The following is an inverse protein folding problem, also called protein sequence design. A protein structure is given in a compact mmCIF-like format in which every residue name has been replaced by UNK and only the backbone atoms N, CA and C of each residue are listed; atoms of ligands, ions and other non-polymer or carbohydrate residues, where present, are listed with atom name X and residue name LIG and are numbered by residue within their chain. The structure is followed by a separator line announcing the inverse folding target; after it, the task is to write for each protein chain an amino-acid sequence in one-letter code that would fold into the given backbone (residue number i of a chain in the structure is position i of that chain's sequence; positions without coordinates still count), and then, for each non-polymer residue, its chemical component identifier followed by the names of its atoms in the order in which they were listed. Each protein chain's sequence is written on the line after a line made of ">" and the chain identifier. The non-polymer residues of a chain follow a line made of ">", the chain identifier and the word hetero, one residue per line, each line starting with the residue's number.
data_IF_947437415752
#
_entry.id   IF_947437415752
#
_cell.length_a   1.000
_cell.length_b   1.000
_cell.length_c   1.000
_cell.angle_alpha   90.00
_cell.angle_beta   90.00
_cell.angle_gamma   90.00
#
_symmetry.space_group_name_H-M   'P 1'
#
loop_
_entity.id
_entity.type
_entity.pdbx_description
1 polymer ?
2 polymer ?
3 polymer ?
4 non-polymer ?
5 non-polymer ?
6 water ?
#
# COMPACT_ATOMS: atom_id res chain seq x y z
N UNK A 5 -4.01 23.71 13.01
CA UNK A 5 -3.40 22.47 12.44
C UNK A 5 -2.80 22.67 11.05
N UNK A 6 -1.53 23.06 11.01
CA UNK A 6 -0.84 23.30 9.73
C UNK A 6 0.44 22.48 9.61
N UNK A 7 1.03 22.53 8.42
CA UNK A 7 2.21 21.74 8.10
C UNK A 7 3.38 21.88 9.04
N UNK A 8 3.83 20.76 9.60
CA UNK A 8 4.95 20.73 10.53
C UNK A 8 6.08 19.91 9.89
N UNK A 9 7.24 20.53 9.78
CA UNK A 9 8.38 19.93 9.14
C UNK A 9 8.87 18.75 9.98
N UNK A 10 9.22 17.65 9.30
CA UNK A 10 9.89 16.52 9.93
C UNK A 10 11.40 16.82 9.84
N UNK A 11 12.07 16.81 11.00
CA UNK A 11 13.51 17.04 11.07
C UNK A 11 14.26 15.72 11.11
N UNK A 12 15.46 15.75 10.54
CA UNK A 12 16.30 14.58 10.43
C UNK A 12 17.71 14.98 10.87
N UNK A 13 18.23 14.32 11.90
CA UNK A 13 19.59 14.59 12.35
C UNK A 13 20.59 13.45 11.99
N UNK A 14 20.31 12.62 10.99
CA UNK A 14 21.19 11.48 10.66
C UNK A 14 20.77 10.19 11.35
N UNK A 15 20.23 10.30 12.57
CA UNK A 15 19.84 9.14 13.38
C UNK A 15 18.35 8.99 13.58
N UNK A 16 17.64 10.11 13.63
CA UNK A 16 16.21 10.10 13.98
C UNK A 16 15.42 11.05 13.10
N UNK A 17 14.15 10.71 12.91
CA UNK A 17 13.22 11.63 12.34
C UNK A 17 12.33 12.11 13.50
N UNK A 18 12.07 13.42 13.55
CA UNK A 18 11.43 14.00 14.71
C UNK A 18 10.42 15.00 14.27
N UNK A 19 9.30 15.07 14.99
CA UNK A 19 8.25 16.08 14.75
C UNK A 19 7.19 15.97 15.85
N UNK A 20 6.67 17.12 16.32
CA UNK A 20 5.57 17.20 17.32
C UNK A 20 5.91 16.46 18.62
N UNK A 21 7.18 16.49 18.98
CA UNK A 21 7.61 15.76 20.15
C UNK A 21 7.67 14.23 20.03
N UNK A 23 9.53 10.83 17.95
CA UNK A 23 10.64 10.48 17.10
C UNK A 23 10.72 9.01 16.82
N UNK A 24 11.27 8.72 15.64
CA UNK A 24 11.53 7.38 15.13
C UNK A 24 13.00 7.27 14.69
N UNK A 25 13.66 6.16 14.97
CA UNK A 25 14.99 5.93 14.33
C UNK A 25 14.87 5.93 12.79
N UNK A 26 15.96 6.31 12.14
CA UNK A 26 16.04 6.35 10.72
C UNK A 26 15.55 5.06 10.10
N UNK A 27 16.08 3.93 10.55
CA UNK A 27 15.80 2.71 9.81
C UNK A 27 14.39 2.25 10.14
N UNK A 28 13.93 2.42 11.38
CA UNK A 28 12.60 1.93 11.70
C UNK A 28 11.57 2.73 10.90
N UNK A 29 11.76 4.04 10.84
CA UNK A 29 10.89 4.91 10.08
C UNK A 29 10.78 4.45 8.62
N UNK A 30 11.90 4.18 8.01
CA UNK A 30 11.89 3.82 6.59
C UNK A 30 11.28 2.45 6.37
N UNK A 31 11.50 1.58 7.35
CA UNK A 31 11.02 0.20 7.27
C UNK A 31 9.50 0.19 7.25
N UNK A 32 8.87 0.99 8.09
CA UNK A 32 7.44 1.06 8.17
C UNK A 32 6.83 1.49 6.86
N UNK A 33 7.29 2.56 6.26
CA UNK A 33 6.78 2.91 4.91
C UNK A 33 7.01 1.82 3.87
N UNK A 34 8.18 1.21 3.91
CA UNK A 34 8.55 0.20 2.97
C UNK A 34 7.71 -1.03 3.13
N UNK A 35 7.29 -1.38 4.32
CA UNK A 35 6.53 -2.63 4.52
C UNK A 35 5.02 -2.47 4.34
N UNK A 36 4.58 -1.29 3.97
CA UNK A 36 3.18 -1.09 3.76
C UNK A 36 2.45 -0.62 4.99
N UNK A 37 3.19 -0.01 5.94
CA UNK A 37 2.60 0.62 7.11
C UNK A 37 2.94 2.12 7.16
N UNK A 38 2.39 2.89 6.21
CA UNK A 38 2.78 4.27 6.07
C UNK A 38 2.26 5.17 7.17
N UNK A 39 2.83 6.36 7.18
CA UNK A 39 2.47 7.46 8.06
C UNK A 39 2.58 7.06 9.52
N UNK A 40 3.79 6.66 9.96
CA UNK A 40 4.03 6.27 11.33
C UNK A 40 3.79 7.35 12.38
N UNK A 41 4.00 8.62 12.06
CA UNK A 41 3.69 9.69 13.01
C UNK A 41 2.21 9.83 13.18
N UNK A 42 1.49 9.74 12.08
CA UNK A 42 0.03 9.73 12.17
C UNK A 42 -0.47 8.53 13.00
N UNK A 43 0.05 7.33 12.75
CA UNK A 43 -0.33 6.16 13.58
C UNK A 43 -0.06 6.41 15.07
N UNK A 44 1.13 6.92 15.39
CA UNK A 44 1.54 7.06 16.81
C UNK A 44 0.68 8.13 17.51
N UNK A 45 0.40 9.19 16.80
CA UNK A 45 -0.49 10.21 17.31
C UNK A 45 -1.89 9.65 17.58
N UNK A 46 -2.39 8.84 16.68
CA UNK A 46 -3.67 8.18 16.95
C UNK A 46 -3.62 7.42 18.25
N UNK A 47 -2.51 6.72 18.48
CA UNK A 47 -2.46 5.95 19.73
C UNK A 47 -2.50 6.89 20.94
N UNK A 48 -1.68 7.95 20.88
CA UNK A 48 -1.50 8.84 21.99
C UNK A 48 -2.84 9.55 22.30
N UNK A 49 -3.68 9.76 21.29
CA UNK A 49 -4.98 10.44 21.38
C UNK A 49 -6.18 9.53 21.53
N UNK A 50 -5.93 8.27 21.83
CA UNK A 50 -7.02 7.26 21.89
C UNK A 50 -7.36 6.85 23.31
N UNK A 51 -7.00 7.68 24.29
CA UNK A 51 -6.98 7.25 25.70
C UNK A 51 -6.37 5.89 25.83
N UNK A 52 -5.11 5.76 25.51
CA UNK A 52 -4.59 4.40 25.46
C UNK A 52 -4.39 3.77 26.85
N UNK A 53 -4.46 2.44 26.90
CA UNK A 53 -4.05 1.65 28.05
C UNK A 53 -2.52 1.69 28.10
N UNK A 54 -1.98 2.08 29.24
CA UNK A 54 -0.57 2.31 29.39
C UNK A 54 -0.07 1.37 30.46
N UNK A 55 1.01 0.64 30.14
CA UNK A 55 1.64 -0.31 31.06
C UNK A 55 3.17 -0.25 30.86
N UNK A 56 3.94 -0.87 31.79
CA UNK A 56 5.39 -0.97 31.54
C UNK A 56 5.68 -1.79 30.29
N UNK A 57 6.76 -1.51 29.59
CA UNK A 57 7.21 -2.41 28.51
C UNK A 57 7.32 -3.84 29.06
N UNK A 58 6.54 -4.81 28.52
CA UNK A 58 6.70 -6.20 29.00
C UNK A 58 8.11 -6.78 28.78
N UNK A 59 8.83 -6.34 27.76
CA UNK A 59 10.20 -6.78 27.56
C UNK A 59 11.20 -6.01 28.39
N UNK A 60 10.80 -4.93 29.06
CA UNK A 60 11.72 -4.24 29.98
C UNK A 60 12.77 -3.31 29.38
N UNK A 61 12.58 -2.83 28.15
CA UNK A 61 13.46 -1.77 27.66
C UNK A 61 13.37 -0.52 28.57
N UNK A 62 14.52 0.06 28.95
CA UNK A 62 14.47 1.12 29.98
C UNK A 62 13.86 2.42 29.43
N UNK A 63 12.97 3.05 30.22
CA UNK A 63 12.28 4.26 29.83
C UNK A 63 11.00 4.04 28.99
N UNK A 64 10.78 2.81 28.53
CA UNK A 64 9.72 2.55 27.57
C UNK A 64 8.49 2.04 28.26
N UNK A 65 7.34 2.34 27.65
CA UNK A 65 6.04 1.81 28.08
C UNK A 65 5.29 1.23 26.91
N UNK A 66 4.39 0.32 27.20
CA UNK A 66 3.47 -0.17 26.21
C UNK A 66 2.14 0.58 26.25
N UNK A 67 1.76 1.16 25.10
CA UNK A 67 0.53 1.85 24.90
C UNK A 67 -0.35 1.05 23.92
N UNK A 68 -1.64 0.97 24.22
CA UNK A 68 -2.56 0.26 23.37
C UNK A 68 -3.82 1.07 23.12
N UNK A 69 -4.13 1.34 21.87
CA UNK A 69 -5.29 2.10 21.52
C UNK A 69 -5.34 2.30 20.02
N UNK A 70 -6.49 2.68 19.52
CA UNK A 70 -6.73 2.89 18.11
C UNK A 70 -6.36 1.71 17.23
N UNK A 71 -6.54 0.52 17.76
CA UNK A 71 -6.21 -0.67 16.97
C UNK A 71 -4.72 -1.02 16.92
N UNK A 72 -3.89 -0.34 17.70
CA UNK A 72 -2.46 -0.54 17.64
C UNK A 72 -1.86 -0.64 19.04
N UNK A 73 -0.64 -1.18 19.07
CA UNK A 73 0.19 -1.35 20.25
C UNK A 73 1.47 -0.70 19.88
N UNK A 75 5.34 0.75 21.63
CA UNK A 75 6.34 0.80 22.66
C UNK A 75 6.98 2.18 22.47
N UNK A 76 6.87 2.99 23.52
CA UNK A 76 7.08 4.47 23.46
C UNK A 76 7.69 4.99 24.76
N UNK A 77 8.66 5.88 24.58
CA UNK A 77 9.39 6.50 25.68
C UNK A 77 8.85 7.90 25.89
N UNK A 78 7.95 8.06 26.89
CA UNK A 78 7.35 9.40 27.13
C UNK A 78 8.38 10.54 27.45
N UNK A 79 9.57 10.21 27.94
CA UNK A 79 10.62 11.19 28.17
C UNK A 79 11.25 11.66 26.84
N UNK A 80 11.71 10.72 26.00
CA UNK A 80 12.39 11.10 24.78
C UNK A 80 11.42 11.30 23.61
N UNK A 81 10.20 10.82 23.70
CA UNK A 81 9.27 10.87 22.59
C UNK A 81 9.50 9.79 21.53
N UNK A 82 10.40 8.86 21.80
CA UNK A 82 10.73 7.86 20.78
C UNK A 82 9.70 6.76 20.77
N UNK A 83 9.19 6.52 19.58
CA UNK A 83 8.39 5.32 19.25
C UNK A 83 9.33 4.20 18.88
N UNK A 84 9.52 3.21 19.75
CA UNK A 84 10.49 2.14 19.47
C UNK A 84 9.91 1.01 18.61
N UNK A 85 8.59 0.84 18.73
CA UNK A 85 7.86 -0.16 18.00
C UNK A 85 6.35 0.12 17.99
N UNK A 86 5.72 -0.08 16.84
CA UNK A 86 4.31 0.11 16.68
C UNK A 86 3.81 -0.92 15.62
N UNK A 87 2.70 -1.60 15.91
CA UNK A 87 2.05 -2.57 15.01
C UNK A 87 0.57 -2.72 15.37
N UNK A 88 -0.25 -3.28 14.45
CA UNK A 88 -1.67 -3.53 14.80
C UNK A 88 -1.81 -4.56 15.91
N UNK A 89 -2.86 -4.52 16.68
CA UNK A 89 -3.00 -5.52 17.76
C UNK A 89 -3.18 -6.90 17.17
N UNK A 90 -2.94 -7.91 17.99
CA UNK A 90 -3.14 -9.28 17.58
C UNK A 90 -4.58 -9.50 17.13
N UNK A 91 -4.74 -10.13 15.99
CA UNK A 91 -6.05 -10.51 15.50
C UNK A 91 -6.51 -11.76 16.26
N UNK A 92 -7.74 -11.77 16.74
CA UNK A 92 -8.30 -12.99 17.32
C UNK A 92 -8.67 -13.97 16.18
N UNK B 2 -20.23 -9.01 -22.26
CA UNK B 2 -20.14 -10.17 -21.38
C UNK B 2 -18.74 -10.25 -20.79
N UNK B 3 -18.67 -10.19 -19.47
CA UNK B 3 -17.38 -10.12 -18.81
C UNK B 3 -16.82 -11.49 -18.44
N UNK B 4 -17.62 -12.54 -18.63
CA UNK B 4 -17.22 -13.87 -18.17
C UNK B 4 -15.87 -14.39 -18.74
N UNK B 5 -15.62 -14.17 -20.02
CA UNK B 5 -14.38 -14.76 -20.57
C UNK B 5 -13.09 -14.20 -19.93
N UNK B 6 -13.08 -12.89 -19.66
CA UNK B 6 -11.92 -12.26 -19.04
C UNK B 6 -11.93 -12.54 -17.54
N UNK B 7 -13.13 -12.68 -16.99
CA UNK B 7 -13.28 -13.04 -15.61
C UNK B 7 -12.68 -14.43 -15.35
N UNK B 8 -12.87 -15.38 -16.28
CA UNK B 8 -12.37 -16.78 -16.17
C UNK B 8 -10.86 -16.77 -16.19
N UNK B 9 -10.30 -15.95 -17.10
CA UNK B 9 -8.87 -15.78 -17.21
C UNK B 9 -8.26 -15.28 -15.90
N UNK B 10 -8.87 -14.27 -15.30
CA UNK B 10 -8.47 -13.75 -14.03
C UNK B 10 -8.59 -14.82 -12.92
N UNK B 11 -9.68 -15.59 -12.94
CA UNK B 11 -9.90 -16.60 -11.96
C UNK B 11 -8.88 -17.74 -12.02
N UNK B 12 -8.50 -18.11 -13.20
CA UNK B 12 -7.46 -19.10 -13.43
C UNK B 12 -6.10 -18.61 -12.91
N UNK B 14 -5.83 -16.29 -10.57
CA UNK B 14 -5.97 -16.30 -9.13
C UNK B 14 -5.66 -17.69 -8.54
N UNK B 15 -6.23 -18.72 -9.14
CA UNK B 15 -5.99 -20.08 -8.66
C UNK B 15 -4.50 -20.42 -8.71
N UNK B 16 -3.83 -20.09 -9.80
CA UNK B 16 -2.43 -20.40 -9.95
C UNK B 16 -1.53 -19.62 -9.00
N UNK B 17 -1.79 -18.36 -8.79
CA UNK B 17 -0.94 -17.60 -7.92
C UNK B 17 -1.12 -17.97 -6.46
N UNK B 18 -2.34 -18.24 -6.06
CA UNK B 18 -2.60 -18.64 -4.68
C UNK B 18 -1.93 -19.97 -4.38
N UNK B 19 -2.05 -20.91 -5.30
CA UNK B 19 -1.38 -22.19 -5.17
C UNK B 19 0.09 -22.01 -4.88
N UNK B 20 0.72 -21.12 -5.65
CA UNK B 20 2.14 -20.82 -5.51
C UNK B 20 2.54 -20.10 -4.21
N UNK B 21 1.72 -19.15 -3.81
CA UNK B 21 1.93 -18.43 -2.56
C UNK B 21 1.87 -19.39 -1.39
N UNK B 22 0.90 -20.27 -1.38
CA UNK B 22 0.76 -21.25 -0.26
C UNK B 22 2.00 -22.15 -0.15
N UNK B 23 2.55 -22.52 -1.30
CA UNK B 23 3.75 -23.30 -1.30
C UNK B 23 4.90 -22.50 -0.73
N UNK B 24 4.99 -21.25 -1.11
CA UNK B 24 6.05 -20.45 -0.59
C UNK B 24 5.91 -20.31 0.93
N UNK B 25 4.69 -20.14 1.40
CA UNK B 25 4.39 -20.05 2.83
C UNK B 25 4.82 -21.32 3.59
N UNK B 26 4.67 -22.50 2.98
CA UNK B 26 5.12 -23.74 3.58
C UNK B 26 6.62 -23.71 3.79
N UNK B 27 7.40 -23.27 2.80
CA UNK B 27 8.86 -23.11 2.95
C UNK B 27 9.23 -22.11 4.03
N UNK B 28 8.52 -20.98 4.14
CA UNK B 28 8.84 -20.01 5.19
C UNK B 28 8.59 -20.69 6.53
N UNK B 29 7.50 -21.41 6.64
CA UNK B 29 7.11 -22.06 7.88
C UNK B 29 8.17 -23.08 8.32
N UNK B 30 8.64 -23.87 7.40
CA UNK B 30 9.65 -24.88 7.70
C UNK B 30 10.97 -24.23 8.11
N UNK B 31 11.42 -23.26 7.32
CA UNK B 31 12.68 -22.55 7.57
C UNK B 31 12.68 -21.84 8.97
N UNK B 32 11.55 -21.26 9.32
CA UNK B 32 11.39 -20.64 10.60
C UNK B 32 11.39 -21.66 11.74
N UNK B 33 10.73 -22.82 11.56
CA UNK B 33 10.73 -23.89 12.60
C UNK B 33 12.16 -24.31 12.94
N UNK B 34 12.99 -24.38 11.92
CA UNK B 34 14.40 -24.77 12.01
C UNK B 34 15.27 -23.70 12.67
N UNK B 35 15.04 -22.42 12.34
CA UNK B 35 15.74 -21.29 13.00
C UNK B 35 15.43 -21.18 14.45
N UNK B 36 14.16 -21.32 14.77
CA UNK B 36 13.71 -21.36 16.16
C UNK B 36 14.45 -22.49 16.89
N UNK B 37 14.50 -23.68 16.31
CA UNK B 37 15.20 -24.83 16.90
C UNK B 37 16.68 -24.51 17.11
N UNK B 38 17.35 -23.98 16.09
CA UNK B 38 18.78 -23.64 16.20
C UNK B 38 19.05 -22.59 17.27
N UNK B 39 18.26 -21.51 17.26
CA UNK B 39 18.38 -20.44 18.25
C UNK B 39 18.26 -20.98 19.68
N UNK B 40 17.32 -21.91 19.87
CA UNK B 40 17.08 -22.52 21.17
C UNK B 40 18.16 -23.49 21.59
N UNK B 41 19.04 -23.86 20.68
CA UNK B 41 20.13 -24.79 20.96
C UNK B 41 21.47 -24.09 20.99
N UNK B 42 21.54 -22.77 21.03
CA UNK B 42 22.86 -22.13 21.07
C UNK B 42 22.85 -20.99 22.07
N UNK B 43 24.02 -20.42 22.35
CA UNK B 43 24.06 -19.31 23.29
C UNK B 43 23.60 -17.96 22.64
N UNK B 44 23.35 -16.97 23.48
CA UNK B 44 22.80 -15.72 23.02
C UNK B 44 23.66 -15.03 21.96
N UNK B 45 24.94 -14.94 22.18
CA UNK B 45 25.79 -14.27 21.17
C UNK B 45 25.74 -14.92 19.80
N UNK B 46 25.82 -16.23 19.78
CA UNK B 46 25.88 -17.00 18.53
C UNK B 46 24.52 -17.06 17.84
N UNK B 47 23.47 -16.69 18.57
CA UNK B 47 22.10 -16.63 18.07
C UNK B 47 21.79 -15.37 17.29
N UNK B 48 22.63 -14.35 17.37
CA UNK B 48 22.29 -13.08 16.74
C UNK B 48 22.15 -13.16 15.23
N UNK B 49 23.06 -13.85 14.54
CA UNK B 49 22.84 -13.91 13.08
C UNK B 49 21.63 -14.78 12.73
N UNK B 50 21.26 -15.66 13.63
CA UNK B 50 20.12 -16.51 13.42
C UNK B 50 18.85 -15.71 13.62
N UNK B 51 18.86 -14.81 14.59
CA UNK B 51 17.74 -13.91 14.82
C UNK B 51 17.62 -12.95 13.65
N UNK B 52 18.75 -12.50 13.10
CA UNK B 52 18.71 -11.59 11.95
C UNK B 52 17.95 -12.21 10.78
N UNK B 53 18.23 -13.49 10.51
CA UNK B 53 17.48 -14.28 9.49
C UNK B 53 16.01 -14.45 9.86
N UNK B 54 15.74 -14.80 11.10
CA UNK B 54 14.38 -14.98 11.56
C UNK B 54 13.57 -13.71 11.41
N UNK B 55 14.08 -12.58 11.87
CA UNK B 55 13.32 -11.33 11.71
C UNK B 55 13.23 -10.80 10.30
N UNK B 56 14.22 -11.14 9.48
CA UNK B 56 14.21 -10.76 8.07
C UNK B 56 13.03 -11.47 7.41
N UNK B 58 10.26 -12.62 9.00
CA UNK B 58 9.08 -12.05 9.54
C UNK B 58 8.77 -10.76 8.78
N UNK B 59 9.80 -9.97 8.48
CA UNK B 59 9.63 -8.67 7.79
C UNK B 59 9.08 -8.85 6.43
N UNK B 60 9.49 -9.91 5.76
CA UNK B 60 8.96 -10.17 4.46
C UNK B 60 7.52 -10.62 4.58
N UNK B 61 7.22 -11.44 5.61
CA UNK B 61 5.85 -11.92 5.79
C UNK B 61 4.94 -10.76 6.17
N UNK B 62 5.46 -9.81 6.93
CA UNK B 62 4.70 -8.60 7.23
C UNK B 62 4.43 -7.75 5.98
N UNK B 63 5.40 -7.68 5.06
CA UNK B 63 5.22 -6.98 3.82
C UNK B 63 4.10 -7.66 3.02
N UNK B 65 1.55 -9.26 4.22
CA UNK B 65 0.26 -9.00 4.87
C UNK B 65 -0.22 -7.54 4.61
N UNK B 66 0.68 -6.59 4.76
CA UNK B 66 0.27 -5.19 4.78
C UNK B 66 0.42 -4.54 3.45
N UNK B 67 1.47 -4.83 2.68
CA UNK B 67 1.58 -4.19 1.37
C UNK B 67 0.71 -4.86 0.32
N UNK B 68 0.72 -6.18 0.26
CA UNK B 68 0.04 -6.89 -0.81
C UNK B 68 -1.28 -7.45 -0.35
N UNK B 69 -1.52 -7.44 0.93
CA UNK B 69 -2.80 -7.88 1.51
C UNK B 69 -3.12 -9.35 1.29
N UNK B 70 -2.10 -10.18 1.33
CA UNK B 70 -2.34 -11.61 1.34
C UNK B 70 -2.44 -12.02 2.80
N UNK B 71 -3.59 -12.57 3.17
CA UNK B 71 -3.86 -12.97 4.55
C UNK B 71 -3.51 -14.47 4.68
N UNK B 72 -2.48 -14.83 5.45
CA UNK B 72 -2.05 -16.22 5.54
C UNK B 72 -2.82 -17.02 6.62
N UNK B 73 -2.49 -18.30 6.81
CA UNK B 73 -3.05 -19.11 7.90
C UNK B 73 -2.71 -18.55 9.28
N UNK B 74 -3.59 -18.81 10.25
CA UNK B 74 -3.46 -18.35 11.65
C UNK B 74 -2.05 -18.49 12.23
N UNK B 75 -1.41 -19.60 11.95
CA UNK B 75 -0.07 -19.82 12.43
C UNK B 75 0.93 -18.75 12.02
N UNK B 76 0.97 -18.49 10.72
CA UNK B 76 1.81 -17.43 10.16
C UNK B 76 1.32 -16.03 10.62
N UNK B 77 0.02 -15.78 10.73
CA UNK B 77 -0.48 -14.53 11.30
C UNK B 77 0.00 -14.29 12.72
N UNK B 78 -0.07 -15.29 13.57
CA UNK B 78 0.46 -15.21 14.91
C UNK B 78 1.93 -14.97 14.92
N UNK B 79 2.65 -15.67 14.06
CA UNK B 79 4.06 -15.42 13.93
C UNK B 79 4.40 -13.98 13.54
N UNK B 80 3.69 -13.44 12.55
CA UNK B 80 3.90 -12.05 12.11
C UNK B 80 3.70 -11.05 13.26
N UNK B 81 2.69 -11.27 14.07
CA UNK B 81 2.50 -10.43 15.25
C UNK B 81 3.62 -10.62 16.28
N UNK B 82 3.76 -11.81 16.81
CA UNK B 82 4.72 -12.04 17.91
C UNK B 82 6.18 -11.67 17.62
N UNK B 83 6.62 -11.82 16.39
CA UNK B 83 8.02 -11.58 16.02
C UNK B 83 8.27 -10.27 15.32
N UNK B 84 7.30 -9.38 15.32
CA UNK B 84 7.45 -8.08 14.67
C UNK B 84 8.51 -7.22 15.33
N UNK B 85 8.47 -7.15 16.64
CA UNK B 85 9.42 -6.35 17.36
C UNK B 85 10.78 -7.06 17.44
N UNK B 86 11.81 -6.38 16.96
CA UNK B 86 13.14 -6.88 16.82
C UNK B 86 14.10 -5.92 17.50
N UNK B 87 14.46 -6.22 18.75
CA UNK B 87 15.51 -5.48 19.40
C UNK B 87 16.16 -6.39 20.43
N UNK B 88 17.13 -5.85 21.18
CA UNK B 88 17.84 -6.61 22.22
C UNK B 88 16.89 -7.28 23.23
N UNK B 89 15.83 -6.56 23.62
CA UNK B 89 14.95 -6.95 24.71
C UNK B 89 13.99 -8.01 24.25
N UNK B 90 13.55 -7.96 22.99
CA UNK B 90 12.68 -9.02 22.47
C UNK B 90 13.54 -10.26 22.19
N UNK B 91 14.76 -10.04 21.69
CA UNK B 91 15.67 -11.21 21.48
C UNK B 91 16.00 -11.96 22.76
N UNK B 92 16.23 -11.23 23.83
CA UNK B 92 16.51 -11.83 25.13
C UNK B 92 15.31 -12.73 25.51
N UNK B 93 14.10 -12.20 25.36
CA UNK B 93 12.87 -12.92 25.69
C UNK B 93 12.69 -14.17 24.83
N UNK B 94 12.84 -14.04 23.53
CA UNK B 94 12.60 -15.18 22.63
C UNK B 94 13.68 -16.22 22.79
N UNK B 95 14.93 -15.79 22.99
CA UNK B 95 15.99 -16.76 23.18
C UNK B 95 15.69 -17.65 24.38
N UNK B 96 15.30 -17.04 25.48
CA UNK B 96 14.97 -17.77 26.67
C UNK B 96 13.86 -18.76 26.40
N UNK B 97 12.79 -18.30 25.78
CA UNK B 97 11.64 -19.18 25.56
C UNK B 97 12.00 -20.33 24.63
N UNK B 98 12.75 -20.05 23.57
CA UNK B 98 13.10 -21.09 22.59
C UNK B 98 14.09 -22.11 23.21
N UNK B 99 15.05 -21.64 24.02
CA UNK B 99 15.93 -22.50 24.82
C UNK B 99 15.18 -23.44 25.76
N UNK B 100 14.08 -22.96 26.37
CA UNK B 100 13.25 -23.81 27.24
C UNK B 100 12.34 -24.77 26.49
N UNK B 101 12.42 -24.79 25.17
CA UNK B 101 11.68 -25.74 24.35
C UNK B 101 10.49 -25.22 23.54
N UNK B 102 10.32 -23.90 23.44
CA UNK B 102 9.27 -23.33 22.61
C UNK B 102 9.64 -23.50 21.12
N UNK B 103 8.74 -24.15 20.36
CA UNK B 103 8.97 -24.52 18.96
C UNK B 103 8.43 -23.51 17.95
N UNK B 104 7.54 -22.63 18.39
CA UNK B 104 6.89 -21.64 17.53
C UNK B 104 6.48 -20.47 18.41
N UNK B 105 6.60 -19.23 17.94
CA UNK B 105 6.20 -18.10 18.79
C UNK B 105 4.74 -18.09 19.26
N UNK B 106 4.57 -17.72 20.53
CA UNK B 106 3.27 -17.57 21.15
C UNK B 106 3.49 -16.95 22.52
N UNK B 107 2.47 -16.34 23.07
CA UNK B 107 2.59 -15.61 24.34
C UNK B 107 2.67 -16.57 25.53
N UNK C 32 -3.32 25.21 -8.14
CA UNK C 32 -3.73 23.93 -8.81
C UNK C 32 -4.39 22.99 -7.80
N UNK C 33 -5.59 22.47 -8.14
CA UNK C 33 -6.35 21.68 -7.19
C UNK C 33 -5.72 20.30 -6.92
N UNK C 34 -5.76 19.93 -5.64
CA UNK C 34 -5.15 18.74 -5.09
C UNK C 34 -5.58 17.44 -5.82
N UNK C 35 -4.63 16.54 -6.13
CA UNK C 35 -4.91 15.24 -6.72
C UNK C 35 -3.84 14.21 -6.32
N UNK C 36 -4.30 13.11 -5.70
CA UNK C 36 -3.47 12.00 -5.28
C UNK C 36 -4.04 10.67 -5.82
N UNK C 37 -3.39 10.05 -6.80
CA UNK C 37 -3.77 8.74 -7.20
C UNK C 37 -3.46 7.70 -6.12
N UNK C 38 -4.42 6.84 -5.77
CA UNK C 38 -4.23 5.87 -4.70
C UNK C 38 -3.47 4.62 -5.15
N UNK C 39 -2.36 4.34 -4.49
CA UNK C 39 -1.55 3.15 -4.69
C UNK C 39 -1.87 2.05 -3.71
N UNK C 40 -1.86 2.37 -2.43
CA UNK C 40 -1.97 1.36 -1.42
C UNK C 40 -2.93 1.87 -0.38
N UNK C 41 -3.47 0.93 0.39
CA UNK C 41 -4.41 1.20 1.45
C UNK C 41 -4.06 0.35 2.66
N UNK C 42 -4.15 0.97 3.83
CA UNK C 42 -3.78 0.35 5.09
C UNK C 42 -4.89 0.70 6.03
N UNK C 43 -5.58 -0.28 6.58
CA UNK C 43 -6.69 0.04 7.48
C UNK C 43 -6.27 -0.04 8.94
N UNK C 44 -6.69 0.96 9.72
CA UNK C 44 -6.51 0.93 11.19
C UNK C 44 -7.87 1.01 11.92
N UNK C 45 -8.10 0.01 12.77
CA UNK C 45 -9.35 -0.14 13.47
C UNK C 45 -9.85 1.10 14.23
N UNK C 46 -11.10 1.47 13.93
CA UNK C 46 -11.83 2.51 14.64
C UNK C 46 -11.47 3.95 14.33
N UNK C 47 -10.53 4.18 13.41
CA UNK C 47 -10.09 5.57 13.11
C UNK C 47 -10.16 5.91 11.62
N UNK C 48 -10.19 4.85 10.80
CA UNK C 48 -10.29 4.94 9.36
C UNK C 48 -9.18 4.17 8.66
N UNK C 49 -8.85 4.67 7.48
CA UNK C 49 -7.99 3.99 6.55
C UNK C 49 -6.93 5.00 6.11
N UNK C 50 -5.70 4.55 5.94
CA UNK C 50 -4.64 5.37 5.41
C UNK C 50 -4.41 5.02 3.95
N UNK C 51 -4.50 6.00 3.06
CA UNK C 51 -4.19 5.73 1.65
C UNK C 51 -2.93 6.42 1.25
N UNK C 52 -2.10 5.76 0.46
CA UNK C 52 -0.85 6.31 -0.01
C UNK C 52 -0.79 6.45 -1.47
N UNK C 53 0.04 7.40 -1.87
CA UNK C 53 0.43 7.59 -3.23
C UNK C 53 1.35 8.80 -3.35
N UNK C 54 1.68 9.14 -4.57
CA UNK C 54 2.47 10.30 -4.87
C UNK C 54 1.52 11.39 -5.28
N UNK C 55 1.53 12.53 -4.57
CA UNK C 55 0.74 13.69 -4.99
C UNK C 55 1.12 14.17 -6.39
N UNK C 56 0.10 14.36 -7.21
CA UNK C 56 0.25 14.73 -8.64
C UNK C 56 0.29 16.25 -8.78
N UNK C 57 -0.56 16.95 -8.05
CA UNK C 57 -0.56 18.41 -8.05
C UNK C 57 -1.25 18.89 -6.79
N UNK C 58 -1.05 20.15 -6.47
CA UNK C 58 -1.71 20.78 -5.33
C UNK C 58 -1.15 20.38 -3.98
N UNK C 59 -1.92 20.73 -2.95
CA UNK C 59 -1.54 20.51 -1.55
C UNK C 59 -2.74 19.95 -0.79
N UNK C 60 -2.46 19.09 0.15
CA UNK C 60 -3.51 18.49 0.96
C UNK C 60 -3.13 18.79 2.37
N UNK C 61 -4.08 19.30 3.13
CA UNK C 61 -3.83 19.62 4.52
C UNK C 61 -4.84 18.93 5.37
N UNK C 62 -4.44 18.71 6.61
CA UNK C 62 -5.28 18.04 7.53
C UNK C 62 -6.53 18.88 7.68
N UNK C 63 -7.67 18.21 7.69
CA UNK C 63 -8.95 18.85 7.97
C UNK C 63 -9.71 19.17 6.71
N UNK C 64 -9.05 19.20 5.57
CA UNK C 64 -9.73 19.50 4.33
C UNK C 64 -10.59 18.34 3.89
N UNK C 65 -11.69 18.68 3.24
CA UNK C 65 -12.56 17.68 2.68
C UNK C 65 -11.96 17.21 1.33
N UNK C 66 -12.17 15.95 1.00
CA UNK C 66 -11.75 15.41 -0.27
C UNK C 66 -12.78 14.46 -0.85
N UNK C 67 -12.74 14.30 -2.15
CA UNK C 67 -13.53 13.30 -2.83
C UNK C 67 -12.65 12.16 -3.24
N UNK C 68 -13.27 10.99 -3.34
CA UNK C 68 -12.64 9.74 -3.75
C UNK C 68 -13.34 9.41 -5.03
N UNK C 69 -12.61 9.48 -6.16
CA UNK C 69 -13.21 9.49 -7.46
C UNK C 69 -12.68 8.39 -8.34
N UNK C 70 -13.61 7.70 -8.98
CA UNK C 70 -13.30 6.65 -9.89
C UNK C 70 -13.68 5.31 -9.40
N UNK C 71 -13.88 4.42 -10.37
CA UNK C 71 -14.32 3.03 -10.15
C UNK C 71 -15.68 2.92 -9.45
N UNK C 72 -15.77 3.46 -8.24
CA UNK C 72 -17.03 3.42 -7.47
C UNK C 72 -17.72 4.76 -7.60
N UNK C 73 -18.92 4.83 -7.05
CA UNK C 73 -19.58 6.10 -6.94
C UNK C 73 -18.72 7.01 -6.06
N UNK C 74 -18.66 8.27 -6.42
CA UNK C 74 -17.90 9.23 -5.71
C UNK C 74 -18.33 9.25 -4.25
N UNK C 75 -17.37 9.54 -3.36
CA UNK C 75 -17.62 9.72 -1.94
C UNK C 75 -16.79 10.89 -1.49
N UNK C 76 -17.21 11.50 -0.40
CA UNK C 76 -16.52 12.58 0.26
C UNK C 76 -16.05 12.10 1.65
N UNK C 77 -15.00 12.73 2.13
CA UNK C 77 -14.44 12.40 3.42
C UNK C 77 -13.50 13.53 3.85
N UNK C 78 -13.06 13.50 5.09
CA UNK C 78 -12.10 14.48 5.62
C UNK C 78 -10.77 13.77 5.95
N UNK C 79 -9.63 14.35 5.56
CA UNK C 79 -8.32 14.00 6.10
C UNK C 79 -8.32 14.25 7.58
N UNK C 80 -8.07 13.25 8.39
CA UNK C 80 -7.77 13.53 9.81
C UNK C 80 -6.28 13.38 10.14
N UNK C 81 -5.45 13.11 9.12
CA UNK C 81 -4.01 13.04 9.27
C UNK C 81 -3.37 12.93 7.90
N UNK C 82 -2.20 13.54 7.76
CA UNK C 82 -1.42 13.52 6.57
C UNK C 82 0.02 13.39 6.97
N UNK C 83 0.79 12.61 6.20
CA UNK C 83 2.24 12.57 6.41
C UNK C 83 2.94 12.46 5.05
N UNK C 84 3.89 13.34 4.79
CA UNK C 84 4.73 13.23 3.62
C UNK C 84 6.04 12.65 4.08
N UNK C 85 6.37 11.47 3.55
CA UNK C 85 7.54 10.68 3.87
C UNK C 85 8.80 11.51 4.01
N UNK C 86 9.37 11.52 5.23
CA UNK C 86 10.64 12.24 5.59
C UNK C 86 10.52 13.76 5.59
N UNK C 87 9.37 14.35 5.27
CA UNK C 87 9.33 15.82 5.07
C UNK C 87 8.32 16.57 5.91
N UNK C 88 7.05 16.12 5.94
CA UNK C 88 5.94 16.90 6.56
C UNK C 88 4.88 16.09 7.29
N UNK C 89 4.43 16.66 8.41
CA UNK C 89 3.28 16.19 9.13
C UNK C 89 2.11 17.17 8.98
N UNK C 90 0.98 16.63 8.53
CA UNK C 90 -0.29 17.31 8.36
C UNK C 90 -0.42 18.13 7.15
N UNK C 91 0.51 17.91 6.22
CA UNK C 91 0.46 18.48 4.94
C UNK C 91 1.19 17.58 3.99
N UNK C 92 0.75 17.57 2.73
CA UNK C 92 1.42 16.86 1.69
C UNK C 92 1.45 17.59 0.35
N UNK C 93 2.54 17.41 -0.39
CA UNK C 93 2.79 18.15 -1.62
C UNK C 93 3.37 17.16 -2.60
N UNK C 94 3.46 17.57 -3.87
CA UNK C 94 4.09 16.77 -4.95
C UNK C 94 5.50 16.37 -4.57
N UNK C 95 5.92 15.17 -4.92
CA UNK C 95 7.28 14.75 -4.54
C UNK C 95 7.33 13.38 -3.94
N UNK C 96 7.66 13.25 -2.65
CA UNK C 96 7.70 11.92 -1.99
C UNK C 96 6.26 11.41 -1.74
N UNK C 97 6.15 10.17 -1.29
CA UNK C 97 4.90 9.60 -0.98
C UNK C 97 4.21 10.32 0.19
N UNK C 98 2.91 10.28 0.10
CA UNK C 98 2.06 10.90 1.07
C UNK C 98 1.12 9.81 1.55
N UNK C 99 0.90 9.74 2.86
CA UNK C 99 -0.16 8.92 3.45
C UNK C 99 -1.25 9.83 3.99
N UNK C 100 -2.50 9.49 3.72
CA UNK C 100 -3.64 10.30 4.11
C UNK C 100 -4.61 9.43 4.89
N UNK C 101 -4.92 9.85 6.11
CA UNK C 101 -5.82 9.11 6.98
C UNK C 101 -7.20 9.67 6.74
N UNK C 102 -8.13 8.83 6.29
CA UNK C 102 -9.52 9.28 6.05
C UNK C 102 -10.44 8.72 7.10
N UNK C 103 -11.07 9.61 7.83
CA UNK C 103 -11.93 9.16 8.90
C UNK C 103 -13.21 8.56 8.34
N UNK C 104 -13.58 7.41 8.89
CA UNK C 104 -14.85 6.79 8.57
C UNK C 104 -14.85 5.98 7.29
N UNK C 105 -13.70 5.89 6.61
CA UNK C 105 -13.62 5.14 5.37
C UNK C 105 -13.06 3.81 5.77
N UNK C 106 -13.81 2.76 5.45
CA UNK C 106 -13.42 1.41 5.74
C UNK C 106 -12.75 0.84 4.50
N UNK C 107 -12.01 -0.25 4.68
CA UNK C 107 -11.16 -0.84 3.64
C UNK C 107 -11.87 -1.16 2.32
N UNK C 108 -13.02 -1.77 2.42
CA UNK C 108 -13.75 -2.14 1.25
C UNK C 108 -14.39 -0.95 0.49
N UNK C 109 -14.30 0.27 1.00
CA UNK C 109 -14.97 1.40 0.38
C UNK C 109 -13.99 2.19 -0.47
N UNK C 110 -12.74 1.79 -0.47
CA UNK C 110 -11.72 2.50 -1.21
C UNK C 110 -10.80 1.49 -1.91
N UNK C 111 -10.23 1.87 -3.05
CA UNK C 111 -9.37 0.95 -3.80
C UNK C 111 -8.29 1.67 -4.63
N UNK C 112 -7.21 0.94 -4.85
CA UNK C 112 -6.15 1.40 -5.70
C UNK C 112 -6.72 1.77 -7.04
N UNK C 113 -6.23 2.88 -7.63
CA UNK C 113 -6.79 3.27 -8.92
C UNK C 113 -7.79 4.38 -8.78
N UNK C 114 -8.42 4.51 -7.62
CA UNK C 114 -9.14 5.75 -7.38
C UNK C 114 -8.16 6.92 -7.19
N UNK C 115 -8.67 8.16 -7.18
CA UNK C 115 -7.92 9.30 -6.78
C UNK C 115 -8.58 10.03 -5.61
N UNK C 116 -7.77 10.69 -4.77
CA UNK C 116 -8.29 11.71 -3.84
C UNK C 116 -8.14 13.06 -4.55
N UNK C 117 -9.19 13.87 -4.42
CA UNK C 117 -9.19 15.12 -5.11
C UNK C 117 -9.99 16.16 -4.35
N UNK C 118 -9.59 17.41 -4.54
CA UNK C 118 -10.36 18.56 -4.03
C UNK C 118 -11.74 18.43 -4.61
N UNK C 119 -12.78 18.54 -3.77
CA UNK C 119 -14.10 18.30 -4.29
C UNK C 119 -14.49 19.16 -5.50
N UNK C 120 -15.14 18.52 -6.46
CA UNK C 120 -15.59 19.19 -7.64
C UNK C 120 -14.57 19.54 -8.69
N UNK C 121 -13.36 19.01 -8.63
CA UNK C 121 -12.34 19.35 -9.60
C UNK C 121 -12.00 18.26 -10.62
N UNK C 122 -12.49 17.03 -10.42
CA UNK C 122 -12.32 16.00 -11.39
C UNK C 122 -13.51 15.06 -11.34
N UNK C 123 -13.89 14.50 -12.49
CA UNK C 123 -15.05 13.63 -12.54
C UNK C 123 -14.73 12.29 -13.17
N UNK C 124 -15.52 11.29 -12.84
CA UNK C 124 -15.35 10.00 -13.42
C UNK C 124 -16.01 9.89 -14.77
N UNK C 125 -15.37 9.20 -15.69
CA UNK C 125 -15.92 8.99 -17.01
C UNK C 125 -15.53 7.57 -17.49
N UNK C 126 -16.33 7.06 -18.42
CA UNK C 126 -16.10 5.79 -19.07
C UNK C 126 -15.83 5.92 -20.56
N UNK C 127 -16.28 7.01 -21.19
CA UNK C 127 -16.21 7.10 -22.68
C UNK C 127 -15.37 8.30 -23.11
N UNK C 128 -14.39 8.07 -23.99
CA UNK C 128 -13.56 9.15 -24.47
C UNK C 128 -12.98 8.90 -25.86
N UNK C 129 -12.65 10.00 -26.54
CA UNK C 129 -11.91 9.96 -27.78
C UNK C 129 -10.46 9.95 -27.40
N UNK C 130 -9.67 9.15 -28.10
CA UNK C 130 -8.26 9.01 -27.84
C UNK C 130 -7.43 9.11 -29.11
N UNK C 131 -6.18 9.52 -28.91
CA UNK C 131 -5.13 9.40 -29.90
C UNK C 131 -4.21 8.34 -29.35
N UNK C 132 -3.94 7.31 -30.15
CA UNK C 132 -3.13 6.17 -29.68
C UNK C 132 -2.06 5.78 -30.68
N UNK C 133 -0.92 5.34 -30.15
CA UNK C 133 0.13 4.71 -30.88
C UNK C 133 0.17 3.25 -30.43
N UNK C 134 0.11 2.35 -31.40
CA UNK C 134 0.15 0.92 -31.16
C UNK C 134 1.59 0.46 -31.33
N UNK C 135 2.15 -0.22 -30.34
CA UNK C 135 3.58 -0.62 -30.45
C UNK C 135 3.75 -1.63 -31.58
N UNK C 136 4.88 -1.55 -32.24
CA UNK C 136 5.33 -2.60 -33.14
C UNK C 136 5.75 -3.83 -32.33
N UNK C 137 5.80 -4.96 -33.03
CA UNK C 137 6.26 -6.22 -32.50
C UNK C 137 7.72 -6.10 -31.98
N UNK C 138 8.55 -5.43 -32.77
CA UNK C 138 9.95 -5.23 -32.41
C UNK C 138 10.11 -4.33 -31.21
N UNK C 139 9.08 -3.51 -30.93
CA UNK C 139 9.05 -2.67 -29.71
C UNK C 139 8.46 -3.43 -28.50
N UNK C 140 8.09 -4.70 -28.66
CA UNK C 140 7.63 -5.53 -27.53
C UNK C 140 6.11 -5.64 -27.52
N UNK C 141 5.46 -5.11 -28.56
CA UNK C 141 4.03 -5.07 -28.66
C UNK C 141 3.41 -6.29 -29.33
N UNK C 142 2.22 -6.09 -29.83
CA UNK C 142 1.52 -7.09 -30.62
C UNK C 142 2.28 -7.56 -31.91
N UNK C 143 1.96 -8.80 -32.31
CA UNK C 143 2.49 -9.46 -33.54
C UNK C 143 1.50 -9.30 -34.68
N UNK C 144 0.23 -9.43 -34.35
CA UNK C 144 -0.86 -9.33 -35.29
C UNK C 144 -1.68 -8.05 -35.04
N UNK C 145 -2.36 -7.54 -36.10
CA UNK C 145 -3.30 -6.43 -35.97
C UNK C 145 -4.52 -6.79 -35.21
N UNK C 146 -5.25 -5.79 -34.76
CA UNK C 146 -6.43 -6.06 -34.01
C UNK C 146 -7.57 -5.47 -34.78
N UNK C 147 -8.77 -5.87 -34.37
CA UNK C 147 -9.99 -5.56 -35.07
C UNK C 147 -10.98 -4.89 -34.10
N UNK C 148 -12.19 -4.66 -34.58
CA UNK C 148 -13.18 -3.88 -33.87
C UNK C 148 -13.59 -4.45 -32.51
N UNK C 149 -13.37 -5.75 -32.28
CA UNK C 149 -13.79 -6.41 -31.04
C UNK C 149 -12.69 -6.55 -30.01
N UNK C 150 -11.66 -5.72 -30.13
CA UNK C 150 -10.48 -5.73 -29.27
C UNK C 150 -10.88 -5.20 -27.89
N UNK C 151 -10.57 -5.98 -26.87
CA UNK C 151 -10.93 -5.66 -25.47
C UNK C 151 -9.68 -5.64 -24.60
N UNK C 152 -8.81 -4.63 -24.79
CA UNK C 152 -7.62 -4.57 -23.99
C UNK C 152 -7.84 -3.90 -22.66
N UNK C 153 -6.79 -3.85 -21.89
CA UNK C 153 -6.77 -3.10 -20.62
C UNK C 153 -6.17 -1.71 -20.88
N UNK C 154 -6.75 -0.71 -20.21
CA UNK C 154 -6.28 0.64 -20.26
C UNK C 154 -5.79 1.05 -18.89
N UNK C 155 -4.54 1.41 -18.82
CA UNK C 155 -3.89 1.67 -17.55
C UNK C 155 -3.84 3.19 -17.27
N UNK C 156 -4.52 3.63 -16.20
CA UNK C 156 -4.60 5.01 -15.82
C UNK C 156 -4.02 5.17 -14.45
N UNK C 157 -2.84 5.83 -14.41
CA UNK C 157 -2.18 6.21 -13.20
C UNK C 157 -1.70 5.03 -12.42
N UNK C 158 -2.58 4.31 -11.74
CA UNK C 158 -2.14 3.22 -10.88
C UNK C 158 -2.83 1.89 -11.13
N UNK C 159 -3.77 1.84 -12.07
CA UNK C 159 -4.62 0.66 -12.30
C UNK C 159 -5.04 0.44 -13.75
N UNK C 160 -5.41 -0.80 -14.03
CA UNK C 160 -5.85 -1.28 -15.34
C UNK C 160 -7.37 -1.40 -15.36
N UNK C 161 -8.00 -1.00 -16.45
CA UNK C 161 -9.45 -1.13 -16.60
C UNK C 161 -9.76 -1.64 -18.00
N UNK C 162 -10.60 -2.69 -18.12
CA UNK C 162 -10.95 -3.22 -19.44
C UNK C 162 -11.81 -2.17 -20.17
N UNK C 163 -11.63 -2.06 -21.47
CA UNK C 163 -12.50 -1.22 -22.30
C UNK C 163 -12.67 -1.77 -23.73
N UNK C 164 -13.75 -1.36 -24.40
CA UNK C 164 -13.97 -1.67 -25.82
C UNK C 164 -13.68 -0.43 -26.67
N UNK C 165 -13.61 -0.61 -27.98
CA UNK C 165 -13.14 0.42 -28.88
C UNK C 165 -14.06 0.60 -30.08
N UNK C 166 -14.07 1.80 -30.66
CA UNK C 166 -14.73 2.06 -31.95
C UNK C 166 -13.72 2.66 -32.92
N UNK C 167 -13.36 1.85 -33.91
CA UNK C 167 -12.41 2.29 -34.94
C UNK C 167 -13.06 3.38 -35.80
N UNK C 168 -12.25 4.24 -36.41
CA UNK C 168 -12.87 5.25 -37.28
C UNK C 168 -13.42 4.65 -38.61
N UNK C 169 -14.28 5.41 -39.28
CA UNK C 169 -14.97 4.91 -40.51
C UNK C 169 -14.00 4.39 -41.57
N UNK C 170 -14.30 3.21 -42.11
CA UNK C 170 -13.48 2.58 -43.12
C UNK C 170 -12.24 1.84 -42.61
N UNK C 171 -11.87 2.03 -41.35
CA UNK C 171 -10.72 1.32 -40.78
C UNK C 171 -11.24 0.01 -40.21
N UNK C 172 -10.75 -1.10 -40.74
CA UNK C 172 -11.16 -2.45 -40.31
C UNK C 172 -10.12 -3.09 -39.38
N UNK C 173 -8.89 -2.64 -39.47
CA UNK C 173 -7.84 -3.21 -38.65
C UNK C 173 -6.72 -2.20 -38.38
N UNK C 174 -6.05 -2.40 -37.26
CA UNK C 174 -4.99 -1.52 -36.84
C UNK C 174 -3.79 -2.42 -36.74
N UNK C 175 -2.74 -2.03 -37.48
CA UNK C 175 -1.51 -2.78 -37.56
C UNK C 175 -0.60 -2.38 -36.39
N UNK C 176 0.12 -3.36 -35.81
CA UNK C 176 1.19 -3.00 -34.90
C UNK C 176 2.03 -1.93 -35.57
N UNK C 177 2.31 -0.84 -34.85
CA UNK C 177 3.12 0.24 -35.42
C UNK C 177 2.36 1.46 -35.92
N UNK C 178 1.03 1.34 -36.03
CA UNK C 178 0.15 2.46 -36.40
C UNK C 178 -0.18 3.46 -35.25
N UNK C 179 -0.48 4.68 -35.68
CA UNK C 179 -1.22 5.64 -34.89
C UNK C 179 -2.64 5.43 -35.32
N UNK C 180 -3.57 5.76 -34.43
CA UNK C 180 -5.01 5.55 -34.65
C UNK C 180 -5.75 6.46 -33.66
N UNK C 181 -6.84 7.06 -34.15
CA UNK C 181 -7.77 7.77 -33.32
C UNK C 181 -8.89 6.81 -33.04
N UNK C 182 -9.18 6.54 -31.78
CA UNK C 182 -10.30 5.63 -31.44
C UNK C 182 -11.19 6.12 -30.33
N UNK C 183 -12.44 5.67 -30.33
CA UNK C 183 -13.35 5.94 -29.21
C UNK C 183 -13.31 4.77 -28.23
N UNK C 184 -13.07 5.06 -26.95
CA UNK C 184 -12.95 4.00 -25.94
C UNK C 184 -14.09 4.08 -24.98
N UNK C 185 -14.65 2.92 -24.60
CA UNK C 185 -15.65 2.79 -23.54
C UNK C 185 -15.13 1.85 -22.45
N UNK C 186 -14.78 2.40 -21.29
CA UNK C 186 -14.31 1.60 -20.14
C UNK C 186 -15.48 0.89 -19.44
N UNK C 187 -15.23 -0.25 -18.81
CA UNK C 187 -16.30 -0.92 -18.08
C UNK C 187 -16.45 -0.43 -16.66
N UNK C 188 -15.57 0.44 -16.23
CA UNK C 188 -15.60 1.07 -14.90
C UNK C 188 -15.11 2.46 -15.10
N UNK C 189 -15.73 3.45 -14.43
CA UNK C 189 -15.27 4.82 -14.58
C UNK C 189 -13.92 5.10 -14.00
N UNK C 190 -13.24 6.06 -14.59
CA UNK C 190 -11.94 6.51 -14.17
C UNK C 190 -11.97 8.05 -14.04
N UNK C 191 -11.45 8.60 -12.95
CA UNK C 191 -11.24 10.02 -12.89
C UNK C 191 -10.38 10.47 -14.08
N UNK C 192 -10.89 11.37 -14.90
CA UNK C 192 -10.08 11.87 -16.01
C UNK C 192 -10.49 13.20 -16.55
N UNK C 193 -9.52 13.84 -17.22
CA UNK C 193 -9.69 15.11 -17.92
C UNK C 193 -8.99 14.95 -19.25
N UNK C 194 -9.24 15.86 -20.19
CA UNK C 194 -8.56 15.83 -21.48
C UNK C 194 -7.05 15.98 -21.23
N UNK C 195 -6.19 15.34 -22.04
CA UNK C 195 -4.71 15.36 -21.77
C UNK C 195 -4.19 14.20 -20.91
N UNK C 196 -5.07 13.49 -20.22
CA UNK C 196 -4.63 12.34 -19.44
C UNK C 196 -3.99 11.20 -20.28
N UNK C 197 -2.77 10.84 -19.94
CA UNK C 197 -2.09 9.80 -20.70
C UNK C 197 -2.44 8.45 -20.13
N UNK C 198 -2.41 7.45 -21.03
CA UNK C 198 -2.60 6.10 -20.59
C UNK C 198 -1.79 5.10 -21.39
N UNK C 199 -1.65 3.89 -20.82
CA UNK C 199 -1.04 2.79 -21.52
C UNK C 199 -2.09 1.77 -21.88
N UNK C 200 -1.84 1.02 -22.95
CA UNK C 200 -2.74 -0.05 -23.42
C UNK C 200 -1.99 -1.33 -23.18
N UNK C 201 -2.66 -2.28 -22.55
CA UNK C 201 -2.02 -3.46 -22.02
C UNK C 201 -2.78 -4.74 -22.29
N UNK C 202 -2.03 -5.81 -22.46
CA UNK C 202 -2.55 -7.14 -22.79
C UNK C 202 -1.65 -8.07 -22.03
N UNK C 203 -2.26 -8.89 -21.19
CA UNK C 203 -1.56 -9.85 -20.34
C UNK C 203 -0.49 -9.32 -19.42
N UNK C 204 -0.50 -8.02 -19.14
CA UNK C 204 0.56 -7.40 -18.36
C UNK C 204 1.58 -6.65 -19.20
N UNK C 205 1.61 -6.87 -20.51
CA UNK C 205 2.55 -6.15 -21.37
C UNK C 205 1.92 -4.93 -22.09
N UNK C 206 2.72 -3.85 -22.17
CA UNK C 206 2.35 -2.65 -22.88
C UNK C 206 2.34 -2.86 -24.37
N UNK C 207 1.18 -2.67 -24.99
CA UNK C 207 0.99 -2.81 -26.43
C UNK C 207 0.66 -1.46 -27.12
N UNK C 208 0.44 -0.40 -26.34
CA UNK C 208 0.16 0.91 -26.91
C UNK C 208 0.22 2.00 -25.86
N UNK C 209 0.22 3.24 -26.33
CA UNK C 209 0.22 4.38 -25.46
C UNK C 209 -0.73 5.40 -26.02
N UNK C 210 -1.46 6.08 -25.14
CA UNK C 210 -2.43 7.06 -25.61
C UNK C 210 -2.64 8.28 -24.76
N UNK C 211 -3.45 9.22 -25.28
CA UNK C 211 -3.87 10.38 -24.57
C UNK C 211 -5.37 10.54 -24.76
N UNK C 212 -6.03 10.99 -23.70
CA UNK C 212 -7.45 11.33 -23.73
C UNK C 212 -7.59 12.64 -24.46
N UNK C 213 -8.24 12.58 -25.63
CA UNK C 213 -8.41 13.76 -26.49
C UNK C 213 -9.60 14.57 -26.02
N UNK C 214 -10.73 13.89 -25.91
CA UNK C 214 -11.98 14.50 -25.52
C UNK C 214 -12.78 13.53 -24.65
N UNK C 215 -13.06 13.95 -23.44
CA UNK C 215 -14.01 13.24 -22.62
C UNK C 215 -15.43 13.35 -23.18
N UNK C 216 -16.20 12.27 -23.08
CA UNK C 216 -17.55 12.22 -23.62
C UNK C 216 -18.65 11.94 -22.59
N UNK C 217 -18.48 10.97 -21.69
CA UNK C 217 -19.58 10.60 -20.81
C UNK C 217 -19.18 9.63 -19.72
#
# INVERSE_FOLDING_TARGET
>A
LSYLGIGKKISFDGDFYTVDGXKFSKSYYEKLWEQGRPAPFVQAREVLNSNPKIEPDPRGAPGYLRYEGAGLEXIYNPKTGQVGHIQPVKVK
>B
XDIWPEFQRDLEXYRDVVLSIKRNLRLYEECIESLVHQIGSTNFDNAQPLFDDLFRXQSELATXLYKYEYKPGKRIQDLIYHLDRDDFYSRKYWHKKFSDGLAWPEAGHHHHHH
>C
ALEGDAEWEAKILELAGFLDSYIPEPERAIDKPFLLPIEDVFSISGRGTVVTGRVERGIIKVGEEVEIVGIKETQKSTCTGVEMFRKLLDEGRAGENVGVLLRGIKREEIERGQVLAKPGTIKPHTKFESEVYILSKDEGGRHTPFFKGYRPQFYFRTTDVTGTIELPEGVEMVMPGDNIKMVVTLIHPIAMDDGLRFAIREGGRTVGAGVVAKVLG
#
